data_IF_011562103899
#
_entry.id   IF_011562103899
#
_cell.length_a   1.000
_cell.length_b   1.000
_cell.length_c   1.000
_cell.angle_alpha   90.00
_cell.angle_beta   90.00
_cell.angle_gamma   90.00
#
_symmetry.space_group_name_H-M   'P 1'
#
loop_
_entity.id
_entity.type
_entity.pdbx_description
1 polymer ?
#
# COMPACT_ATOMS: atom_id res chain seq x y z
N UNK A 1 -13.67 6.44 -32.75
CA UNK A 1 -14.52 7.29 -32.32
C UNK A 1 -14.72 7.77 -30.92
N UNK A 2 -15.13 7.11 -30.07
CA UNK A 2 -15.36 7.43 -28.62
C UNK A 2 -13.61 8.32 -27.88
N UNK A 3 -12.95 7.29 -28.25
CA UNK A 3 -11.67 7.76 -27.55
C UNK A 3 -11.13 9.67 -28.57
N UNK A 4 -11.60 9.27 -29.80
CA UNK A 4 -11.27 10.49 -30.58
C UNK A 4 -11.55 11.68 -29.77
N UNK A 5 -13.05 11.41 -29.37
CA UNK A 5 -13.81 13.05 -28.85
C UNK A 5 -13.32 13.58 -27.21
N UNK A 6 -12.04 12.39 -26.59
CA UNK A 6 -11.20 12.56 -25.28
C UNK A 6 -9.98 13.40 -25.87
N UNK A 7 -9.64 12.74 -26.85
CA UNK A 7 -8.46 14.14 -27.76
C UNK A 7 -8.81 15.00 -27.93
N UNK A 8 -10.28 15.19 -28.01
CA UNK A 8 -10.66 16.72 -29.14
C UNK A 8 -11.13 17.55 -27.97
N UNK A 9 -11.36 16.85 -26.62
CA UNK A 9 -11.51 17.09 -25.28
C UNK A 9 -10.13 17.63 -25.01
N UNK A 10 -9.14 17.17 -25.02
CA UNK A 10 -7.73 18.17 -24.52
C UNK A 10 -7.53 19.54 -24.84
N UNK A 11 -7.94 20.11 -23.60
CA UNK A 11 -7.23 21.66 -23.38
C UNK A 11 -5.59 21.94 -23.46
N UNK A 12 -4.71 22.07 -23.56
CA UNK A 12 -3.30 21.97 -23.79
C UNK A 12 -3.26 23.14 -22.93
N UNK A 13 -3.77 24.57 -23.32
CA UNK A 13 -3.71 25.56 -22.01
C UNK A 13 -4.19 25.48 -20.32
N UNK A 14 -5.20 23.78 -20.21
CA UNK A 14 -5.83 23.31 -18.91
C UNK A 14 -4.39 22.11 -18.93
N UNK A 15 -4.14 21.93 -19.29
CA UNK A 15 -3.39 20.46 -19.32
C UNK A 15 -4.07 19.24 -19.19
N UNK A 16 -5.53 18.88 -19.41
CA UNK A 16 -6.51 18.05 -18.94
C UNK A 16 -7.67 18.16 -20.22
N UNK A 17 -8.61 17.16 -20.20
CA UNK A 17 -9.57 17.04 -20.98
C UNK A 17 -10.83 18.21 -20.78
N UNK A 18 -11.42 18.99 -21.07
CA UNK A 18 -12.37 19.88 -20.55
C UNK A 18 -13.71 18.89 -21.54
N UNK A 19 -14.63 18.16 -20.52
CA UNK A 19 -15.62 17.86 -21.56
C UNK A 19 -16.80 18.96 -20.81
N UNK A 20 -17.96 19.02 -22.26
CA UNK A 20 -19.23 19.60 -22.24
C UNK A 20 -19.96 18.68 -21.46
N UNK A 21 -20.75 19.77 -20.24
CA UNK A 21 -22.04 19.20 -19.36
C UNK A 21 -21.62 18.34 -18.46
N UNK A 22 -22.37 18.60 -17.15
CA UNK A 22 -22.47 17.40 -15.89
C UNK A 22 -20.79 16.81 -15.20
N UNK A 23 -19.69 16.72 -15.94
CA UNK A 23 -18.04 16.65 -15.33
C UNK A 23 -17.67 17.42 -15.80
N UNK A 24 -17.95 18.76 -16.30
CA UNK A 24 -17.44 19.81 -15.94
C UNK A 24 -17.06 20.36 -15.05
N UNK A 25 -15.39 20.51 -14.37
CA UNK A 25 -14.91 21.25 -13.59
C UNK A 25 -14.32 20.57 -12.68
N UNK A 26 -14.80 19.68 -12.33
CA UNK A 26 -14.32 18.80 -11.03
C UNK A 26 -13.02 18.19 -11.56
N UNK A 27 -11.76 18.11 -11.30
CA UNK A 27 -10.65 17.98 -11.75
C UNK A 27 -10.46 16.39 -11.72
N UNK A 28 -11.04 15.58 -12.62
CA UNK A 28 -10.18 14.24 -11.99
C UNK A 28 -9.88 13.46 -12.92
N UNK A 29 -8.32 14.05 -12.54
CA UNK A 29 -7.03 13.81 -13.65
C UNK A 29 -6.76 12.39 -13.52
N UNK A 30 -6.80 11.61 -12.40
CA UNK A 30 -6.70 10.04 -12.56
C UNK A 30 -7.45 9.41 -13.14
N UNK A 31 -8.98 9.80 -13.11
CA UNK A 31 -9.83 9.01 -14.13
C UNK A 31 -8.88 9.35 -16.02
N UNK A 32 -8.85 10.36 -16.20
CA UNK A 32 -8.19 10.74 -17.53
C UNK A 32 -6.88 10.19 -17.79
N UNK A 33 -5.91 9.64 -16.63
CA UNK A 33 -4.63 8.84 -17.21
C UNK A 33 -5.00 7.78 -17.09
N UNK A 34 -6.31 7.46 -16.29
CA UNK A 34 -6.45 5.87 -15.88
C UNK A 34 -7.45 5.24 -17.55
N UNK A 35 -8.20 6.33 -18.23
CA UNK A 35 -8.38 5.91 -19.58
C UNK A 35 -7.44 5.84 -20.79
N UNK A 36 -6.34 7.46 -20.82
CA UNK A 36 -5.66 7.53 -21.87
C UNK A 36 -4.94 6.08 -21.75
N UNK A 37 -4.00 5.50 -20.47
CA UNK A 37 -3.79 4.44 -20.04
C UNK A 37 -4.19 3.11 -20.72
N UNK A 38 -6.10 3.18 -20.07
CA UNK A 38 -6.69 1.91 -21.05
C UNK A 38 -6.73 1.56 -22.44
N UNK A 39 -6.88 3.02 -23.26
CA UNK A 39 -7.02 3.18 -24.28
C UNK A 39 -5.16 2.64 -25.20
N UNK A 40 -4.51 3.28 -24.24
CA UNK A 40 -2.92 2.73 -25.14
C UNK A 40 -2.93 1.49 -25.09
N UNK A 41 -3.47 0.83 -23.79
CA UNK A 41 -3.29 -0.87 -23.65
C UNK A 41 -4.16 -1.60 -24.98
N UNK A 42 -5.45 -1.44 -24.80
CA UNK A 42 -5.96 -1.96 -25.46
C UNK A 42 -5.53 -1.96 -26.88
N UNK A 43 -5.02 -0.60 -27.52
CA UNK A 43 -4.95 -0.44 -28.66
C UNK A 43 -3.50 -1.13 -29.49
N UNK A 44 -2.37 -1.38 -28.28
CA UNK A 44 -1.37 -2.21 -28.58
C UNK A 44 -2.10 -3.85 -28.98
N UNK A 45 -2.46 -4.19 -27.37
CA UNK A 45 -2.97 -5.37 -27.38
C UNK A 45 -3.93 -5.89 -29.25
N UNK A 46 -4.29 -5.02 -29.85
CA UNK A 46 -5.16 -4.86 -30.61
C UNK A 46 -4.55 -4.31 -32.35
N UNK A 47 -2.90 -3.94 -31.91
CA UNK A 47 -2.32 -3.77 -32.96
C UNK A 47 -2.54 -2.42 -34.21
N UNK A 48 -3.01 -1.47 -32.99
CA UNK A 48 -3.53 -0.03 -33.55
C UNK A 48 -2.49 0.94 -33.17
N UNK A 49 -1.28 0.95 -33.67
CA UNK A 49 -0.22 1.64 -33.83
C UNK A 49 -1.08 3.39 -33.84
N UNK A 50 -1.36 3.91 -34.60
CA UNK A 50 -2.42 4.78 -34.36
C UNK A 50 -2.89 5.75 -33.45
N UNK A 51 -3.67 4.57 -33.31
CA UNK A 51 -4.31 4.81 -32.07
C UNK A 51 -3.65 4.56 -30.97
N UNK A 52 -2.31 3.87 -30.42
CA UNK A 52 -1.27 3.81 -29.40
C UNK A 52 -0.61 4.58 -28.97
N UNK A 53 -0.39 5.41 -30.50
CA UNK A 53 0.48 6.78 -30.65
C UNK A 53 0.00 8.09 -29.57
N UNK A 54 -1.27 8.17 -30.37
CA UNK A 54 -2.21 9.17 -29.58
C UNK A 54 -2.59 9.11 -28.44
N UNK A 55 -2.67 7.62 -27.78
CA UNK A 55 -3.15 7.48 -26.12
C UNK A 55 -1.94 7.71 -25.80
N UNK A 56 -0.62 7.40 -26.15
CA UNK A 56 0.58 7.38 -25.56
C UNK A 56 0.82 9.01 -25.06
N UNK A 57 0.53 10.07 -26.08
CA UNK A 57 1.11 11.25 -26.14
C UNK A 57 -0.24 12.06 -25.21
N UNK A 58 -1.46 12.31 -25.20
CA UNK A 58 -2.28 12.17 -24.34
C UNK A 58 -1.84 11.48 -22.85
N UNK A 59 -1.49 10.58 -22.64
CA UNK A 59 -1.15 10.26 -21.47
C UNK A 59 -0.24 10.49 -20.89
N UNK A 60 0.66 11.02 -21.77
CA UNK A 60 2.38 11.60 -21.22
C UNK A 60 1.98 13.01 -20.74
N UNK A 61 1.13 13.59 -21.53
CA UNK A 61 0.74 14.99 -20.99
C UNK A 61 0.04 15.39 -20.04
N UNK A 62 -0.93 14.45 -19.97
CA UNK A 62 -2.02 14.50 -18.47
C UNK A 62 -1.24 13.98 -17.16
N UNK A 63 0.11 13.14 -17.55
CA UNK A 63 1.03 12.65 -16.15
C UNK A 63 1.59 13.79 -15.78
N UNK A 64 2.28 14.37 -16.78
CA UNK A 64 3.22 15.71 -16.43
C UNK A 64 2.00 17.31 -16.05
N UNK A 65 0.88 16.81 -16.42
CA UNK A 65 -0.70 18.14 -16.17
C UNK A 65 -0.60 17.40 -14.10
N UNK A 66 -0.31 16.27 -13.92
CA UNK A 66 -0.62 15.98 -12.69
C UNK A 66 0.53 16.32 -11.64
N UNK A 67 2.11 16.43 -12.35
CA UNK A 67 2.62 16.66 -11.83
C UNK A 67 2.57 18.23 -11.27
N UNK A 68 2.55 18.88 -12.29
CA UNK A 68 2.14 20.59 -12.59
C UNK A 68 1.40 20.86 -11.54
N UNK A 69 -0.19 20.22 -11.06
CA UNK A 69 -1.03 20.54 -10.46
C UNK A 69 -0.61 20.60 -9.27
N UNK A 70 0.57 18.98 -8.55
CA UNK A 70 1.19 19.08 -6.97
C UNK A 70 1.78 20.38 -7.08
N UNK A 71 2.28 21.54 -7.72
CA UNK A 71 3.13 22.84 -7.68
C UNK A 71 2.02 24.22 -7.64
N UNK A 72 0.69 23.82 -7.56
CA UNK A 72 -0.43 24.90 -7.33
C UNK A 72 -0.06 25.31 -6.51
N UNK A 73 -0.57 24.83 -5.34
CA UNK A 73 -1.00 25.46 -3.84
C UNK A 73 0.41 26.34 -3.58
N UNK A 74 1.31 25.09 -3.55
CA UNK A 74 2.80 26.30 -3.66
C UNK A 74 3.19 27.47 -4.08
N UNK A 75 2.69 27.42 -5.60
CA UNK A 75 3.02 28.48 -6.33
C UNK A 75 1.51 29.71 -5.74
N UNK A 76 0.67 29.79 -5.27
CA UNK A 76 -0.36 30.11 -4.71
C UNK A 76 0.23 31.25 -3.64
N UNK A 77 1.30 30.17 -2.92
CA UNK A 77 1.94 30.97 -1.51
C UNK A 77 3.05 31.85 -2.59
N UNK A 78 3.80 31.44 -3.00
CA UNK A 78 4.95 31.96 -3.95
C UNK A 78 4.30 33.83 -4.97
N UNK A 79 2.95 33.40 -4.97
CA UNK A 79 2.75 34.49 -5.77
C UNK A 79 1.81 35.54 -4.96
N UNK A 80 1.26 35.05 -3.39
CA UNK A 80 1.02 35.96 -1.89
C UNK A 80 -0.68 35.78 -2.46
N UNK A 81 -1.24 35.09 -3.11
CA UNK A 81 -2.68 34.71 -3.21
C UNK A 81 -2.88 33.92 -1.85
N UNK A 82 -2.12 33.25 -1.74
CA UNK A 82 -2.79 32.44 -0.33
C UNK A 82 -1.29 32.60 0.76
N UNK A 83 -2.16 32.70 1.98
CA UNK A 83 -1.36 32.84 2.88
C UNK A 83 -1.07 31.93 4.25
N UNK A 84 0.55 31.37 4.93
CA UNK A 84 0.07 30.81 6.08
C UNK A 84 -0.61 31.18 7.11
N UNK A 85 -0.77 30.02 7.51
CA UNK A 85 -1.86 30.45 8.66
C UNK A 85 -1.07 29.07 9.76
N UNK A 86 -1.67 29.43 11.40
CA UNK A 86 -1.51 28.93 12.47
C UNK A 86 -1.66 28.20 12.79
N UNK A 87 -1.20 26.86 13.42
CA UNK A 87 -2.19 25.32 14.45
C UNK A 87 -1.65 25.82 15.84
N UNK A 88 -2.71 26.49 16.17
CA UNK A 88 -3.03 26.52 17.58
C UNK A 88 -2.43 24.93 18.65
N UNK A 89 -2.07 25.00 19.40
CA UNK A 89 -1.75 23.94 20.76
C UNK A 89 -2.52 24.18 22.33
N UNK A 90 -2.87 23.33 22.30
CA UNK A 90 -3.35 23.38 23.84
C UNK A 90 -1.69 23.52 24.58
N UNK A 91 -2.14 23.98 26.25
CA UNK A 91 -0.95 23.71 27.09
C UNK A 91 -0.24 22.58 27.23
N UNK A 92 -1.20 21.24 26.69
CA UNK A 92 -0.75 19.65 26.56
C UNK A 92 -0.42 19.15 25.49
N UNK A 93 0.46 20.40 24.30
CA UNK A 93 0.71 20.18 23.62
C UNK A 93 -0.50 19.21 21.77
N UNK A 94 -1.61 18.80 22.45
CA UNK A 94 -2.55 18.60 21.94
C UNK A 94 -2.88 19.71 20.42
N UNK A 95 -3.57 19.49 19.77
CA UNK A 95 -4.36 20.19 18.26
C UNK A 95 -5.43 21.18 19.36
N UNK A 96 -5.82 22.40 19.20
CA UNK A 96 -6.82 23.21 19.69
C UNK A 96 -8.10 22.64 18.79
N UNK A 97 -9.38 22.57 19.51
CA UNK A 97 -10.21 21.25 18.85
C UNK A 97 -11.30 22.65 17.80
N UNK A 98 -10.87 24.28 18.43
CA UNK A 98 -11.73 25.23 17.41
C UNK A 98 -10.85 24.90 15.81
N UNK A 99 -9.54 24.57 16.33
CA UNK A 99 -9.24 24.32 14.83
C UNK A 99 -9.44 23.73 14.06
N UNK A 100 -9.91 22.37 14.42
CA UNK A 100 -10.97 21.62 13.90
C UNK A 100 -12.32 21.72 13.53
N UNK A 101 -13.09 22.22 14.42
CA UNK A 101 -14.66 22.08 14.22
C UNK A 101 -15.21 24.01 14.21
N UNK A 102 -14.54 24.98 14.25
CA UNK A 102 -15.23 25.96 14.03
C UNK A 102 -14.60 26.99 13.37
N UNK A 103 -14.59 27.66 12.28
CA UNK A 103 -14.84 28.76 11.91
C UNK A 103 -12.92 29.59 11.83
N UNK A 104 -12.37 28.52 11.95
CA UNK A 104 -10.87 28.64 11.80
C UNK A 104 -10.01 28.73 10.47
N UNK A 105 -8.97 29.36 10.57
CA UNK A 105 -8.12 29.47 9.11
C UNK A 105 -8.25 27.82 8.32
N UNK A 106 -8.74 26.93 9.12
CA UNK A 106 -8.60 25.36 8.28
C UNK A 106 -10.14 25.11 7.92
N UNK A 107 -11.22 25.83 8.75
CA UNK A 107 -12.27 25.58 8.22
C UNK A 107 -13.09 23.82 7.61
N UNK A 108 -13.37 22.66 8.15
CA UNK A 108 -13.26 21.64 7.77
C UNK A 108 -12.57 21.08 6.75
N UNK A 109 -10.55 21.32 7.13
CA UNK A 109 -9.20 20.92 5.97
C UNK A 109 -8.58 20.32 6.82
N UNK A 110 -8.05 19.34 6.08
CA UNK A 110 -6.96 18.33 6.46
C UNK A 110 -5.93 19.25 7.26
N UNK A 111 -5.33 18.86 8.55
CA UNK A 111 -4.34 19.10 9.35
C UNK A 111 -2.91 18.74 8.91
N UNK A 112 -1.96 19.78 8.49
CA UNK A 112 -0.54 18.88 8.27
C UNK A 112 -0.09 18.32 9.17
N UNK A 113 0.29 16.66 8.83
CA UNK A 113 1.37 16.16 9.22
C UNK A 113 2.42 16.94 10.27
N UNK A 114 3.12 17.57 10.45
CA UNK A 114 3.99 17.61 11.42
C UNK A 114 4.49 19.39 11.01
N UNK A 115 3.24 20.55 10.90
CA UNK A 115 3.83 21.69 11.11
C UNK A 115 3.22 22.36 12.08
N UNK A 116 3.93 22.92 12.83
CA UNK A 116 2.93 24.36 14.02
C UNK A 116 2.38 25.65 13.16
N UNK A 117 2.64 25.52 11.68
CA UNK A 117 2.43 26.43 10.58
C UNK A 117 1.79 25.68 9.31
N UNK A 118 0.52 25.94 8.74
CA UNK A 118 0.47 25.57 7.57
C UNK A 118 0.91 26.26 6.52
N UNK A 119 2.02 26.45 5.94
CA UNK A 119 2.11 27.24 4.73
C UNK A 119 2.96 26.62 3.24
N UNK A 120 3.76 27.69 2.65
CA UNK A 120 4.04 26.70 1.16
C UNK A 120 4.65 25.05 1.20
N UNK A 121 5.08 24.85 1.83
CA UNK A 121 5.93 23.47 2.20
C UNK A 121 4.82 22.59 2.88
N UNK A 122 4.10 22.88 4.04
CA UNK A 122 3.03 22.11 4.62
C UNK A 122 1.99 22.04 4.30
N UNK A 123 1.19 22.71 3.29
CA UNK A 123 -0.13 22.62 3.09
C UNK A 123 -0.59 21.25 2.41
N UNK A 124 -1.58 20.83 2.53
CA UNK A 124 -1.79 19.55 1.89
C UNK A 124 -2.69 19.41 1.40
N UNK A 125 -2.90 20.91 1.17
CA UNK A 125 -4.55 21.32 -0.37
C UNK A 125 -3.87 20.76 -1.73
N UNK A 126 -4.59 20.15 -2.24
CA UNK A 126 -4.65 20.04 -3.65
C UNK A 126 -5.88 20.36 -4.75
N UNK A 127 -5.32 20.87 -6.06
CA UNK A 127 -6.68 21.28 -6.66
C UNK A 127 -7.32 19.86 -7.30
N UNK A 128 -8.73 20.49 -6.92
CA UNK A 128 -9.55 19.09 -6.85
C UNK A 128 -11.01 19.74 -8.46
N UNK A 129 -10.88 20.81 -8.39
CA UNK A 129 -11.64 21.69 -9.61
C UNK A 129 -11.20 22.97 -10.11
N UNK A 130 -11.16 22.48 -11.82
CA UNK A 130 -11.04 23.72 -12.20
C UNK A 130 -11.42 24.27 -13.30
N UNK A 131 -11.61 25.29 -13.89
CA UNK A 131 -12.57 25.50 -15.02
C UNK A 131 -11.73 26.70 -15.89
N UNK A 132 -10.52 26.83 -15.85
CA UNK A 132 -9.79 27.85 -16.28
C UNK A 132 -9.92 29.16 -16.17
N UNK A 133 -10.83 29.45 -15.67
CA UNK A 133 -11.33 31.02 -14.98
C UNK A 133 -10.85 31.03 -13.53
N UNK A 134 -11.43 30.11 -12.07
CA UNK A 134 -11.71 29.88 -11.10
C UNK A 134 -11.36 28.17 -10.69
N UNK A 135 -10.75 28.27 -9.56
CA UNK A 135 -10.05 27.23 -9.08
C UNK A 135 -10.72 26.75 -7.84
N UNK A 136 -11.05 25.40 -7.15
CA UNK A 136 -10.83 25.38 -6.21
C UNK A 136 -9.27 24.28 -5.23
N UNK A 137 -9.28 24.42 -4.35
CA UNK A 137 -8.04 23.77 -3.76
C UNK A 137 -8.82 22.96 -2.28
N UNK A 138 -8.94 21.93 -2.62
CA UNK A 138 -9.69 21.13 -0.85
C UNK A 138 -8.30 20.68 -0.13
N UNK A 139 -8.57 21.16 0.75
CA UNK A 139 -7.82 20.21 1.82
C UNK A 139 -9.40 19.70 2.78
N UNK A 140 -10.46 19.81 2.12
CA UNK A 140 -11.07 19.62 2.86
C UNK A 140 -11.72 18.54 3.44
N UNK A 141 -12.59 18.42 4.65
CA UNK A 141 -13.36 17.49 5.30
C UNK A 141 -14.44 18.16 5.39
N UNK A 142 -14.94 19.07 4.63
CA UNK A 142 -16.46 19.75 4.25
C UNK A 142 -17.54 18.26 4.65
N UNK A 143 -17.99 18.57 6.06
CA UNK A 143 -18.53 17.60 6.70
C UNK A 143 -19.00 16.55 6.45
N UNK A 144 -18.00 15.78 6.95
CA UNK A 144 -18.41 14.05 6.98
C UNK A 144 -18.23 13.17 5.30
N UNK A 145 -17.18 13.90 4.63
CA UNK A 145 -16.61 13.24 3.37
C UNK A 145 -15.06 13.54 3.16
N UNK A 146 -14.32 12.95 3.97
CA UNK A 146 -12.90 12.76 2.70
C UNK A 146 -12.78 11.99 1.52
N UNK A 147 -13.07 13.18 0.37
CA UNK A 147 -12.77 12.49 -0.67
C UNK A 147 -11.50 11.20 -0.69
N UNK A 148 -11.71 10.45 -2.09
CA UNK A 148 -10.32 10.29 -2.11
C UNK A 148 -8.65 11.15 -2.51
N UNK A 149 -7.54 10.92 -2.09
CA UNK A 149 -6.94 11.65 -2.23
C UNK A 149 -6.52 12.21 -3.87
N UNK A 150 -7.07 13.78 -3.99
CA UNK A 150 -7.57 14.45 -5.28
C UNK A 150 -6.34 14.12 -6.17
N UNK A 151 -6.64 13.49 -7.60
CA UNK A 151 -5.82 13.45 -8.42
C UNK A 151 -5.42 11.97 -8.38
N UNK A 152 -5.56 10.99 -7.04
CA UNK A 152 -4.79 9.27 -7.32
C UNK A 152 -6.04 8.78 -7.58
N UNK A 153 -7.12 8.76 -7.80
CA UNK A 153 -8.17 8.37 -8.26
C UNK A 153 -8.56 8.14 -9.44
N UNK A 154 -8.79 7.58 -10.02
CA UNK A 154 -8.23 5.49 -9.91
C UNK A 154 -6.63 5.65 -10.57
N UNK A 155 -5.73 4.78 -9.29
CA UNK A 155 -4.92 4.70 -9.30
C UNK A 155 -4.57 3.71 -10.38
N UNK A 156 -3.60 4.35 -11.70
CA UNK A 156 -3.16 3.44 -12.62
C UNK A 156 -1.65 2.75 -12.47
N UNK A 157 -1.20 2.36 -13.29
CA UNK A 157 0.29 2.00 -12.87
C UNK A 157 1.28 2.83 -13.66
N UNK A 158 0.91 3.68 -14.59
CA UNK A 158 1.79 5.30 -15.26
C UNK A 158 1.68 5.98 -13.95
N UNK A 159 0.42 6.14 -13.41
CA UNK A 159 0.19 7.22 -12.49
C UNK A 159 1.01 6.68 -11.56
N UNK A 160 1.57 5.70 -10.66
CA UNK A 160 1.82 4.98 -9.99
C UNK A 160 3.47 5.36 -9.66
N UNK A 161 3.75 5.06 -11.51
CA UNK A 161 4.94 5.02 -11.73
C UNK A 161 5.45 6.60 -11.54
N UNK A 162 4.60 7.48 -12.31
CA UNK A 162 4.91 8.60 -12.21
C UNK A 162 5.11 9.61 -10.68
N UNK A 163 3.63 8.76 -9.72
CA UNK A 163 3.74 9.70 -8.40
C UNK A 163 5.46 8.86 -7.76
N UNK A 164 5.53 7.96 -8.17
CA UNK A 164 7.23 7.54 -7.30
C UNK A 164 8.47 8.64 -7.91
N UNK A 165 8.13 8.89 -8.91
CA UNK A 165 9.28 9.62 -10.04
C UNK A 165 9.78 10.98 -9.75
N UNK A 166 8.15 11.60 -9.48
CA UNK A 166 8.31 12.85 -8.87
C UNK A 166 7.97 13.58 -7.99
N UNK A 167 6.84 13.00 -7.13
CA UNK A 167 5.76 12.90 -6.35
C UNK A 167 5.87 12.13 -5.24
N UNK A 168 6.93 11.76 -4.88
CA UNK A 168 7.19 10.52 -3.65
C UNK A 168 7.10 11.50 -2.45
N UNK A 169 7.65 12.31 -2.47
CA UNK A 169 7.72 13.04 -0.91
C UNK A 169 6.54 14.20 -0.70
N UNK A 170 6.09 14.27 -1.81
CA UNK A 170 4.66 15.14 -1.57
C UNK A 170 4.24 13.76 -1.28
N UNK A 171 3.44 12.48 -1.92
CA UNK A 171 2.55 11.76 -1.27
C UNK A 171 2.72 11.30 -0.13
N UNK A 172 4.07 10.60 0.32
CA UNK A 172 4.27 10.52 1.47
C UNK A 172 3.48 11.82 2.53
N UNK A 173 3.73 12.81 2.13
CA UNK A 173 3.29 14.11 3.35
C UNK A 173 1.70 14.15 3.44
N UNK A 174 1.07 13.49 2.06
CA UNK A 174 -0.58 13.65 2.21
C UNK A 174 -0.94 12.75 2.63
N UNK A 175 -0.08 11.53 2.13
CA UNK A 175 -0.91 10.49 3.59
C UNK A 175 -0.65 10.61 4.80
N UNK A 176 0.71 10.97 5.14
CA UNK A 176 0.39 10.94 6.41
C UNK A 176 -0.14 12.25 7.57
N UNK A 177 -0.86 13.03 6.49
CA UNK A 177 -1.96 14.44 6.97
C UNK A 177 -2.95 13.55 6.81
N UNK A 178 -3.78 12.84 6.21
CA UNK A 178 -4.61 11.97 5.64
C UNK A 178 -4.71 11.24 7.07
N UNK A 179 -3.47 10.32 7.79
CA UNK A 179 -3.41 9.48 8.81
C UNK A 179 -3.40 10.20 10.05
N UNK A 180 -2.99 11.19 10.15
CA UNK A 180 -3.73 12.02 11.29
C UNK A 180 -4.77 12.56 11.47
N UNK A 181 -5.42 12.62 10.59
CA UNK A 181 -6.64 13.52 10.76
C UNK A 181 -8.16 12.50 10.97
N UNK A 182 -7.92 11.06 9.90
CA UNK A 182 -8.53 10.22 10.49
C UNK A 182 -7.85 8.53 9.74
N UNK A 183 -8.66 8.27 11.15
CA UNK A 183 -7.99 6.69 10.77
C UNK A 183 -8.81 6.01 9.57
N UNK A 184 -7.92 5.95 8.37
CA UNK A 184 -9.11 5.66 7.40
C UNK A 184 -9.19 3.75 7.23
N UNK A 185 -8.07 3.02 7.86
CA UNK A 185 -8.12 1.65 7.57
C UNK A 185 -9.45 0.58 8.64
N UNK A 186 -10.00 1.02 9.69
CA UNK A 186 -11.15 0.61 10.45
C UNK A 186 -11.86 0.72 10.08
N UNK A 187 -12.31 1.33 9.10
CA UNK A 187 -13.97 1.95 8.66
C UNK A 187 -14.47 1.78 7.04
N UNK A 188 -14.92 0.93 6.72
CA UNK A 188 -15.88 0.49 5.39
C UNK A 188 -17.22 0.64 5.51
N UNK A 189 -17.94 1.12 4.72
CA UNK A 189 -19.43 1.12 4.50
C UNK A 189 -20.45 1.34 5.18
N UNK A 190 -20.36 2.14 5.88
CA UNK A 190 -21.48 3.31 6.60
C UNK A 190 -21.51 4.48 5.48
N UNK A 191 -20.69 5.09 4.81
CA UNK A 191 -20.56 5.88 3.88
C UNK A 191 -21.37 5.54 2.98
N UNK A 192 -22.29 5.97 3.13
CA UNK A 192 -23.65 6.09 1.87
C UNK A 192 -22.81 7.71 1.26
N UNK A 193 -23.08 7.56 -0.14
CA UNK A 193 -22.66 8.27 -0.98
C UNK A 193 -23.46 9.20 -0.98
N UNK A 194 -24.99 9.25 -0.31
CA UNK A 194 -25.93 10.56 0.24
C UNK A 194 -26.60 9.97 1.08
N UNK A 195 -27.00 10.43 1.82
CA UNK A 195 -27.67 10.53 3.15
C UNK A 195 -27.59 11.03 4.83
N UNK A 196 -27.82 12.48 4.76
CA UNK A 196 -28.05 12.62 6.28
C UNK A 196 -27.13 13.01 7.55
N UNK A 197 -27.59 13.40 8.54
CA UNK A 197 -26.88 13.58 9.44
C UNK A 197 -26.87 12.45 10.58
N UNK A 198 -25.62 11.53 11.51
CA UNK A 198 -25.69 10.33 12.38
C UNK A 198 -24.62 9.75 12.15
N UNK A 199 -23.61 9.45 13.28
CA UNK A 199 -22.11 9.66 13.51
C UNK A 199 -21.46 8.62 12.50
N UNK A 200 -22.50 7.69 12.15
CA UNK A 200 -22.11 6.19 10.80
C UNK A 200 -21.90 6.80 9.27
N UNK A 201 -21.98 8.26 9.34
CA UNK A 201 -22.69 8.79 8.04
C UNK A 201 -20.76 9.51 7.56
N UNK A 202 -19.76 9.37 7.78
CA UNK A 202 -18.75 9.82 7.48
C UNK A 202 -17.69 9.78 6.88
N UNK A 203 -17.55 8.78 5.87
CA UNK A 203 -16.69 8.34 5.85
C UNK A 203 -16.90 8.00 3.82
N UNK A 204 -15.64 7.33 3.40
CA UNK A 204 -15.48 7.71 2.04
C UNK A 204 -15.11 6.31 1.34
N UNK A 205 -15.28 5.31 0.39
CA UNK A 205 -14.89 3.95 0.46
C UNK A 205 -13.89 4.41 -0.60
N UNK A 206 -13.62 5.52 -1.48
CA UNK A 206 -13.02 5.65 -2.16
C UNK A 206 -12.10 5.94 -1.55
N UNK A 207 -11.74 7.05 -0.65
CA UNK A 207 -10.40 7.07 0.93
C UNK A 207 -10.49 5.92 1.02
N UNK A 208 -10.44 4.80 1.63
CA UNK A 208 -9.98 3.76 2.22
C UNK A 208 -9.30 3.06 0.81
N UNK A 209 -9.85 2.97 -0.06
CA UNK A 209 -9.24 2.26 -1.49
C UNK A 209 -7.91 3.44 -2.02
N UNK A 210 -8.08 4.33 -2.13
CA UNK A 210 -7.20 5.49 -2.71
C UNK A 210 -6.10 5.54 -1.32
N UNK A 211 -6.07 5.24 -0.16
CA UNK A 211 -5.13 5.04 0.80
C UNK A 211 -4.67 3.80 0.56
N UNK A 212 -5.07 2.63 0.74
CA UNK A 212 -4.77 1.71 0.62
C UNK A 212 -3.90 1.19 -0.64
N UNK A 213 -4.27 1.52 -1.69
CA UNK A 213 -3.79 1.66 -3.41
C UNK A 213 -2.28 2.59 -3.43
N UNK A 214 -2.74 3.76 -2.89
CA UNK A 214 -1.34 4.06 -2.66
C UNK A 214 -0.27 3.89 -1.83
N UNK A 215 -0.79 3.58 -0.79
CA UNK A 215 0.34 2.88 0.34
C UNK A 215 1.14 1.81 -0.11
N UNK A 216 0.37 0.75 -0.94
CA UNK A 216 0.34 -0.27 -1.59
C UNK A 216 1.44 0.01 -2.54
N UNK A 217 1.34 0.60 -3.84
CA UNK A 217 2.02 0.57 -5.10
C UNK A 217 2.71 2.12 -5.14
N UNK A 218 2.09 3.34 -4.21
CA UNK A 218 3.28 4.27 -4.37
C UNK A 218 4.06 4.04 -3.32
N UNK A 219 3.78 4.28 -1.87
CA UNK A 219 4.75 3.82 -0.97
C UNK A 219 5.67 3.00 -0.67
N UNK A 220 4.89 1.46 -1.67
CA UNK A 220 5.60 0.64 -1.34
C UNK A 220 5.75 -0.35 0.34
N UNK A 221 4.64 0.24 0.98
CA UNK A 221 5.07 -0.65 1.95
C UNK A 221 4.36 -2.22 2.13
N UNK A 222 5.18 -3.41 2.81
CA UNK A 222 4.86 -4.20 2.71
C UNK A 222 3.50 -4.68 3.33
N UNK A 223 3.75 -6.23 3.22
CA UNK A 223 2.36 -7.07 3.15
C UNK A 223 1.60 -7.43 4.08
N UNK A 224 3.34 -7.34 5.38
CA UNK A 224 2.99 -7.05 6.70
C UNK A 224 1.79 -5.63 7.32
N UNK A 225 2.63 -5.10 6.96
CA UNK A 225 1.88 -3.47 7.24
C UNK A 225 0.59 -3.31 6.67
N UNK A 226 0.42 -3.83 5.35
CA UNK A 226 -0.93 -3.34 4.54
C UNK A 226 -1.91 -4.77 5.06
N UNK A 227 -1.46 -5.94 5.61
CA UNK A 227 -2.62 -6.69 6.33
C UNK A 227 -3.16 -6.22 7.25
N UNK A 228 -2.70 -5.69 8.26
CA UNK A 228 -3.30 -5.02 9.73
C UNK A 228 -4.07 -3.88 9.00
N UNK A 229 -4.22 -3.18 7.69
CA UNK A 229 -4.83 -2.28 7.31
C UNK A 229 -5.78 -2.36 6.02
N UNK A 230 -6.28 -3.91 6.16
CA UNK A 230 -6.91 -4.06 5.19
C UNK A 230 -8.31 -3.50 5.65
N UNK A 231 -9.31 -2.41 4.92
CA UNK A 231 -10.59 -3.00 5.38
C UNK A 231 -11.38 -3.77 5.81
N UNK A 232 -12.28 -3.87 6.66
CA UNK A 232 -12.87 -4.91 7.50
C UNK A 232 -14.15 -4.66 6.33
N UNK A 233 -14.62 -6.17 6.39
CA UNK A 233 -16.35 -6.37 5.62
C UNK A 233 -17.17 -5.98 6.69
N UNK A 234 -18.20 -4.91 5.84
CA UNK A 234 -19.09 -4.48 7.18
C UNK A 234 -20.44 -4.66 6.52
N UNK A 235 -20.78 -5.50 5.38
CA UNK A 235 -22.14 -5.95 5.91
C UNK A 235 -22.32 -7.13 5.35
N UNK A 236 -23.92 -7.67 5.69
CA UNK A 236 -24.54 -8.81 5.30
C UNK A 236 -24.50 -9.26 3.88
N UNK A 237 -24.17 -8.90 3.35
CA UNK A 237 -24.02 -8.58 1.67
C UNK A 237 -22.85 -8.12 0.74
N UNK A 238 -21.62 -9.04 0.86
CA UNK A 238 -20.22 -9.42 0.58
C UNK A 238 -19.82 -9.06 -0.94
N UNK A 239 -21.13 -9.38 -1.60
CA UNK A 239 -21.18 -9.03 -3.12
C UNK A 239 -21.16 -7.07 -3.55
N UNK A 240 -20.90 -6.32 -2.49
CA UNK A 240 -21.05 -4.97 -3.10
C UNK A 240 -19.53 -4.33 -2.85
N UNK A 241 -18.83 -4.94 -2.43
CA UNK A 241 -17.74 -5.04 -1.64
C UNK A 241 -16.52 -4.52 -2.98
N UNK A 242 -16.46 -3.73 -3.99
CA UNK A 242 -15.36 -3.87 -5.00
C UNK A 242 -14.07 -3.58 -4.77
N UNK A 243 -14.31 -2.10 -3.79
CA UNK A 243 -12.90 -1.16 -2.96
C UNK A 243 -12.40 -2.32 -2.50
N UNK A 244 -12.58 -2.77 -0.96
CA UNK A 244 -12.17 -4.18 -0.70
C UNK A 244 -11.61 -5.28 -1.32
N UNK A 245 -12.71 -5.88 -2.24
CA UNK A 245 -11.96 -6.83 -3.18
C UNK A 245 -10.64 -6.10 -4.07
N UNK A 246 -10.58 -4.71 -4.28
CA UNK A 246 -9.31 -4.74 -5.32
C UNK A 246 -8.12 -4.33 -4.09
N UNK A 247 -8.24 -3.82 -2.88
CA UNK A 247 -7.35 -3.77 -1.98
C UNK A 247 -6.86 -5.19 -1.04
N UNK A 248 -7.72 -5.81 -1.56
CA UNK A 248 -7.37 -7.60 -1.07
C UNK A 248 -6.80 -8.28 -2.45
N UNK A 249 -6.88 -8.03 -3.63
CA UNK A 249 -6.21 -8.70 -4.76
C UNK A 249 -4.83 -8.02 -4.57
N UNK A 250 -4.38 -6.68 -4.32
CA UNK A 250 -3.71 -5.86 -4.86
C UNK A 250 -2.40 -6.33 -3.44
N UNK A 251 -3.24 -6.48 -2.04
CA UNK A 251 -2.91 -7.18 -1.03
C UNK A 251 -1.71 -8.49 -1.62
N UNK A 252 -3.15 -9.65 -1.67
CA UNK A 252 -2.09 -10.92 -2.11
C UNK A 252 -1.76 -11.10 -3.39
N UNK A 253 -1.31 -9.69 -4.33
CA UNK A 253 -0.11 -9.33 -5.34
C UNK A 253 1.08 -9.07 -4.45
N UNK A 254 0.74 -8.47 -3.51
CA UNK A 254 2.29 -8.30 -2.49
C UNK A 254 2.46 -9.33 -1.84
N UNK A 255 1.75 -10.35 -1.54
CA UNK A 255 2.04 -11.38 -0.67
C UNK A 255 3.44 -12.06 -0.45
N UNK A 256 4.53 -12.45 0.32
CA UNK A 256 5.76 -12.72 -0.02
C UNK A 256 5.78 -14.01 -0.79
N UNK A 257 6.46 -14.17 -1.93
CA UNK A 257 7.15 -14.90 -3.11
C UNK A 257 7.65 -16.39 -2.02
N UNK A 258 8.35 -16.11 -1.44
CA UNK A 258 9.18 -16.76 -0.42
C UNK A 258 9.31 -16.73 1.00
N UNK A 259 8.74 -17.14 1.77
CA UNK A 259 9.13 -17.05 3.41
C UNK A 259 9.76 -18.25 3.78
N UNK A 260 10.56 -18.49 4.91
CA UNK A 260 10.69 -19.58 5.96
C UNK A 260 10.36 -18.93 7.50
N UNK A 261 9.39 -20.09 7.88
CA UNK A 261 9.21 -20.36 9.37
C UNK A 261 9.69 -21.49 9.85
N UNK A 262 9.96 -21.37 11.35
CA UNK A 262 9.65 -22.38 12.07
C UNK A 262 8.79 -22.79 13.09
N UNK A 263 8.28 -23.99 13.56
CA UNK A 263 7.20 -24.28 14.64
C UNK A 263 7.08 -23.50 15.67
N UNK A 264 8.00 -23.43 16.25
CA UNK A 264 8.41 -23.06 17.81
C UNK A 264 9.13 -21.65 17.48
N UNK A 265 9.01 -20.65 18.48
CA UNK A 265 9.48 -19.98 19.08
C UNK A 265 10.73 -19.71 19.96
N UNK A 266 10.38 -20.72 20.97
CA UNK A 266 11.22 -21.03 22.09
C UNK A 266 11.35 -22.25 21.76
N UNK A 267 12.01 -23.28 22.39
CA UNK A 267 12.47 -24.64 22.68
C UNK A 267 13.51 -24.92 23.37
N UNK A 268 13.15 -25.80 24.15
CA UNK A 268 14.11 -26.74 25.11
C UNK A 268 14.84 -28.08 24.43
N UNK A 269 16.37 -28.43 25.23
CA UNK A 269 18.00 -29.31 24.77
C UNK A 269 16.57 -30.53 24.13
N UNK A 270 17.14 -31.01 23.37
CA UNK A 270 16.30 -32.38 22.89
C UNK A 270 15.11 -32.45 22.54
N UNK A 271 14.15 -30.99 21.77
CA UNK A 271 13.19 -30.79 21.28
C UNK A 271 13.18 -30.73 19.91
N UNK A 272 12.50 -31.00 19.20
CA UNK A 272 12.62 -31.05 17.62
C UNK A 272 11.53 -29.37 16.68
N UNK A 273 12.57 -29.06 16.14
CA UNK A 273 11.84 -28.07 15.41
C UNK A 273 12.08 -28.57 14.04
N UNK A 274 10.61 -27.94 13.31
CA UNK A 274 10.09 -28.24 12.15
C UNK A 274 10.43 -26.82 11.22
N UNK A 275 11.08 -26.78 10.48
CA UNK A 275 11.76 -25.31 9.59
C UNK A 275 10.35 -25.88 8.32
N UNK A 276 9.93 -24.65 7.71
CA UNK A 276 9.32 -24.91 6.58
C UNK A 276 9.97 -23.65 5.90
N UNK A 277 9.90 -23.89 4.47
CA UNK A 277 10.39 -22.72 3.16
C UNK A 277 9.41 -23.03 2.44
N UNK A 278 8.77 -21.65 2.27
CA UNK A 278 7.65 -21.52 1.02
C UNK A 278 8.11 -20.97 -0.22
N UNK A 279 8.19 -21.31 -1.25
CA UNK A 279 8.35 -20.42 -2.62
C UNK A 279 7.04 -20.08 -3.59
N UNK A 280 6.97 -19.42 -4.41
CA UNK A 280 5.99 -19.45 -5.31
C UNK A 280 7.47 -19.12 -6.74
N UNK A 281 6.73 -20.01 -7.91
CA UNK A 281 7.49 -20.12 -8.98
C UNK A 281 7.24 -18.78 -9.75
N UNK A 282 7.76 -18.68 -11.03
CA UNK A 282 7.92 -17.61 -12.07
C UNK A 282 7.80 -18.38 -12.95
N UNK A 283 7.62 -19.38 -13.12
CA UNK A 283 8.31 -20.54 -14.83
C UNK A 283 9.52 -20.77 -14.78
N UNK A 284 10.80 -19.80 -14.22
CA UNK A 284 11.91 -20.53 -14.29
C UNK A 284 12.34 -21.66 -13.66
N UNK A 285 13.94 -21.67 -13.66
CA UNK A 285 14.38 -22.39 -12.35
C UNK A 285 14.66 -21.89 -10.79
N UNK A 286 14.37 -22.40 -9.83
CA UNK A 286 14.33 -22.00 -8.67
C UNK A 286 15.31 -22.98 -7.86
N UNK A 287 16.00 -22.45 -6.92
CA UNK A 287 16.67 -23.13 -5.71
C UNK A 287 16.54 -22.92 -4.81
N UNK A 288 16.45 -23.88 -3.80
CA UNK A 288 16.36 -23.81 -2.15
C UNK A 288 17.64 -24.62 -1.22
N UNK A 289 18.68 -23.27 -0.63
CA UNK A 289 20.35 -24.04 0.01
C UNK A 289 19.65 -23.48 1.61
N UNK A 290 19.80 -24.27 2.32
CA UNK A 290 19.47 -24.22 3.63
C UNK A 290 20.51 -24.82 4.47
N UNK A 291 21.33 -24.42 5.07
CA UNK A 291 22.54 -24.83 5.95
C UNK A 291 21.75 -25.19 7.61
N UNK A 292 21.77 -26.58 7.77
CA UNK A 292 21.62 -27.04 9.10
C UNK A 292 22.00 -25.89 10.43
N UNK A 293 21.56 -25.67 11.22
CA UNK A 293 21.49 -24.25 11.75
C UNK A 293 22.46 -24.44 13.29
N UNK A 294 23.63 -24.07 13.55
CA UNK A 294 24.00 -23.84 14.76
C UNK A 294 23.15 -23.93 16.00
N UNK A 295 23.80 -25.16 16.96
CA UNK A 295 22.91 -25.54 18.21
C UNK A 295 21.83 -26.81 17.51
N UNK A 296 21.86 -27.01 16.22
CA UNK A 296 20.83 -28.48 16.30
C UNK A 296 21.56 -29.43 15.50
N UNK A 297 20.98 -30.50 15.21
CA UNK A 297 21.00 -31.63 14.42
C UNK A 297 19.98 -32.00 13.38
N UNK A 298 20.28 -32.02 12.21
CA UNK A 298 19.15 -32.73 11.53
C UNK A 298 18.48 -34.06 11.59
N UNK A 299 17.49 -34.20 11.62
CA UNK A 299 16.87 -35.27 11.64
C UNK A 299 16.81 -36.00 10.15
N UNK A 300 17.35 -37.32 10.12
CA UNK A 300 17.51 -37.89 9.10
C UNK A 300 16.48 -37.90 8.30
N UNK A 301 15.96 -37.81 6.74
CA UNK A 301 14.79 -38.03 6.23
C UNK A 301 13.28 -37.83 6.45
N UNK A 302 13.11 -36.01 7.80
CA UNK A 302 12.43 -35.85 7.57
C UNK A 302 12.18 -34.58 7.08
N UNK A 303 13.23 -34.19 5.90
CA UNK A 303 12.87 -33.26 4.66
C UNK A 303 11.85 -33.42 3.51
N UNK A 304 11.22 -33.27 3.17
CA UNK A 304 10.15 -33.31 2.49
C UNK A 304 9.74 -31.93 1.52
N UNK A 305 9.16 -32.04 0.56
CA UNK A 305 8.43 -31.03 -0.53
C UNK A 305 6.75 -31.59 -1.33
N UNK A 306 6.14 -30.24 -1.06
CA UNK A 306 5.00 -30.29 -1.74
C UNK A 306 4.89 -29.41 -2.37
N UNK A 307 4.22 -29.66 -3.75
CA UNK A 307 4.35 -30.99 -4.25
C UNK A 307 5.83 -31.31 -4.67
N UNK A 308 5.34 -32.89 -4.97
CA UNK A 308 6.87 -33.82 -5.24
C UNK A 308 7.63 -33.09 -6.77
N UNK A 309 7.87 -32.06 -6.86
CA UNK A 309 8.37 -31.73 -7.95
C UNK A 309 10.01 -31.45 -7.70
N UNK A 310 11.07 -31.36 -8.98
CA UNK A 310 12.25 -31.06 -8.81
C UNK A 310 13.18 -32.12 -8.07
N UNK A 311 14.46 -31.69 -7.46
CA UNK A 311 15.55 -32.83 -6.58
C UNK A 311 15.52 -31.77 -5.46
N UNK A 312 15.52 -32.46 -4.44
CA UNK A 312 15.26 -32.69 -2.76
C UNK A 312 16.68 -33.24 -2.70
N UNK A 313 17.87 -32.69 -2.01
CA UNK A 313 18.99 -33.23 -1.50
C UNK A 313 18.91 -32.92 -0.17
N UNK A 314 18.92 -34.00 0.92
CA UNK A 314 19.13 -33.52 2.32
C UNK A 314 20.26 -34.63 2.88
N UNK A 315 20.89 -33.60 3.46
CA UNK A 315 22.20 -34.18 4.45
C UNK A 315 22.40 -33.81 5.28
N UNK A 316 23.20 -34.40 6.52
CA UNK A 316 23.43 -33.01 7.76
C UNK A 316 23.40 -32.07 8.14
N UNK A 317 24.29 -31.38 7.21
CA UNK A 317 24.49 -30.13 7.09
C UNK A 317 23.69 -29.37 6.17
N UNK A 318 23.45 -29.65 4.99
CA UNK A 318 22.65 -29.09 4.36
C UNK A 318 21.50 -29.68 3.52
N UNK A 319 20.45 -28.91 3.41
CA UNK A 319 18.84 -28.82 2.77
C UNK A 319 18.89 -28.38 1.21
N UNK A 320 18.87 -28.89 0.75
CA UNK A 320 18.82 -28.46 -1.16
C UNK A 320 17.96 -28.63 -1.57
N UNK A 321 16.99 -27.98 -2.29
CA UNK A 321 16.57 -28.62 -3.89
C UNK A 321 16.81 -27.13 -4.76
N UNK A 322 16.31 -28.19 -5.69
CA UNK A 322 16.22 -27.71 -7.02
C UNK A 322 15.16 -27.99 -8.27
N UNK A 323 14.39 -27.35 -8.57
CA UNK A 323 13.17 -27.19 -10.14
C UNK A 323 12.68 -26.28 -10.64
N UNK A 324 12.28 -26.77 -11.57
CA UNK A 324 11.10 -25.43 -12.18
C UNK A 324 9.97 -25.41 -11.61
N UNK A 325 9.69 -24.21 -11.44
CA UNK A 325 7.92 -24.30 -11.04
C UNK A 325 7.05 -23.41 -11.75
N UNK A 326 6.18 -23.89 -12.61
CA UNK A 326 5.37 -22.98 -12.88
C UNK A 326 4.80 -21.56 -12.46
N UNK A 327 4.94 -20.51 -13.05
CA UNK A 327 4.07 -19.44 -12.75
C UNK A 327 2.78 -19.23 -11.63
N UNK A 328 3.15 -18.73 -11.01
CA UNK A 328 2.03 -18.60 -9.58
C UNK A 328 1.74 -20.24 -9.17
N UNK A 329 2.63 -21.45 -9.40
CA UNK A 329 2.51 -22.12 -8.45
C UNK A 329 4.00 -21.98 -7.04
N UNK A 330 2.69 -23.04 -5.90
CA UNK A 330 3.82 -22.71 -5.18
C UNK A 330 4.55 -24.18 -4.51
N UNK A 331 5.46 -23.83 -3.94
CA UNK A 331 6.27 -25.48 -3.57
C UNK A 331 6.35 -25.03 -1.84
N UNK A 332 6.33 -25.90 -1.10
CA UNK A 332 7.01 -26.07 0.43
C UNK A 332 7.27 -27.03 0.80
N UNK A 333 8.71 -26.59 1.30
CA UNK A 333 10.06 -27.67 1.56
C UNK A 333 10.41 -27.70 3.28
N UNK A 334 9.43 -28.49 3.75
CA UNK A 334 9.82 -29.04 5.12
C UNK A 334 11.29 -29.61 5.52
N UNK A 335 11.68 -29.51 6.78
CA UNK A 335 12.62 -30.43 7.45
C UNK A 335 12.52 -30.05 8.86
N UNK A 336 13.30 -31.12 9.62
CA UNK A 336 13.56 -31.66 11.11
C UNK A 336 14.25 -31.15 11.63
N UNK A 337 15.04 -31.18 12.79
CA UNK A 337 16.36 -30.40 13.77
C UNK A 337 15.63 -31.02 14.95
N UNK A 338 16.46 -31.64 15.76
CA UNK A 338 16.74 -31.48 17.20
C UNK A 338 17.69 -30.22 18.02
N UNK A 339 16.93 -29.91 18.59
CA UNK A 339 18.00 -28.57 19.74
C UNK A 339 19.09 -29.61 20.56
N UNK A 340 20.35 -29.22 20.24
CA UNK A 340 21.79 -30.17 20.52
C UNK A 340 22.48 -29.09 21.76
N UNK A 341 22.12 -27.71 21.80
CA UNK A 341 22.53 -26.62 23.20
C UNK A 341 21.73 -26.75 23.97
N UNK A 342 22.56 -27.07 25.36
CA UNK A 342 22.31 -26.85 26.56
C UNK A 342 21.88 -25.75 27.30
N UNK A 343 22.40 -24.69 26.91
CA UNK A 343 22.18 -23.67 27.38
C UNK A 343 21.32 -22.46 26.48
N UNK A 344 20.90 -20.98 27.10
CA UNK A 344 20.04 -20.12 26.45
C UNK A 344 20.90 -19.78 25.25
N UNK A 345 19.93 -19.99 23.84
CA UNK A 345 21.41 -19.74 22.69
C UNK A 345 19.98 -19.57 21.98
N UNK A 346 20.38 -17.98 20.64
CA UNK A 346 19.53 -17.67 19.10
C UNK A 346 19.49 -18.94 18.18
N UNK A 347 18.82 -19.80 18.10
CA UNK A 347 19.14 -20.49 17.06
C UNK A 347 18.43 -19.81 15.81
N UNK A 348 19.40 -19.54 14.80
CA UNK A 348 18.86 -18.43 14.06
C UNK A 348 19.19 -19.49 12.51
N UNK A 349 18.43 -20.11 11.69
CA UNK A 349 18.67 -20.77 10.69
C UNK A 349 18.05 -19.72 9.38
N UNK A 350 19.31 -20.05 8.06
CA UNK A 350 19.39 -18.56 7.26
C UNK A 350 19.06 -19.70 6.10
N UNK A 351 17.98 -19.66 4.91
CA UNK A 351 18.27 -20.05 3.85
C UNK A 351 18.64 -19.58 2.10
N UNK A 352 19.40 -19.58 1.69
CA UNK A 352 19.48 -18.73 0.31
C UNK A 352 18.33 -19.21 -0.35
N UNK A 353 17.67 -18.57 -0.73
CA UNK A 353 16.55 -19.11 -2.05
C UNK A 353 16.54 -18.27 -3.31
N UNK A 354 16.03 -18.29 -3.98
CA UNK A 354 15.42 -18.05 -5.83
C UNK A 354 14.78 -18.55 -6.22
N UNK A 355 13.58 -17.85 -6.39
CA UNK A 355 12.46 -17.91 -7.11
C UNK A 355 12.45 -18.23 -8.55
N UNK A 356 13.45 -18.09 -8.86
CA UNK A 356 13.48 -17.84 -10.49
C UNK A 356 13.62 -16.49 -11.13
N UNK A 357 13.12 -15.48 -10.63
CA UNK A 357 13.65 -13.71 -10.66
C UNK A 357 14.32 -13.16 -9.51
N UNK A 358 13.91 -13.45 -8.15
CA UNK A 358 14.77 -13.24 -7.35
C UNK A 358 15.65 -13.80 -6.28
N UNK A 359 16.94 -13.21 -5.99
CA UNK A 359 17.42 -14.07 -5.06
C UNK A 359 17.24 -13.42 -3.57
N UNK A 360 16.63 -14.16 -2.39
CA UNK A 360 16.91 -13.71 -1.21
C UNK A 360 17.20 -14.61 -0.14
N UNK A 361 17.40 -14.38 1.02
CA UNK A 361 18.01 -14.89 2.36
C UNK A 361 17.13 -14.68 3.00
N UNK A 362 16.46 -16.22 3.72
CA UNK A 362 15.44 -16.09 4.67
C UNK A 362 15.95 -16.62 6.04
N UNK A 363 15.15 -16.19 7.15
CA UNK A 363 15.69 -16.40 8.36
C UNK A 363 14.19 -17.21 9.21
N UNK A 364 14.76 -17.80 9.93
CA UNK A 364 13.49 -17.87 10.73
C UNK A 364 14.45 -18.31 12.23
N UNK A 365 14.09 -17.78 12.97
CA UNK A 365 14.62 -17.92 14.72
C UNK A 365 13.85 -18.36 15.72
N UNK A 366 14.53 -19.20 16.60
CA UNK A 366 14.27 -20.14 17.79
C UNK A 366 15.02 -19.63 18.87
N UNK A 367 14.48 -19.13 20.38
CA UNK A 367 14.99 -19.15 21.36
C UNK A 367 14.88 -20.89 21.94
N UNK A 368 16.53 -21.32 22.07
CA UNK A 368 16.58 -22.64 22.98
C UNK A 368 16.88 -22.06 23.96
N UNK A 369 16.21 -22.94 24.98
CA UNK A 369 16.33 -22.72 26.98
C UNK A 369 16.22 -21.58 27.12
N UNK A 370 15.14 -21.07 27.08
CA UNK A 370 15.16 -19.33 27.13
C UNK A 370 14.99 -19.13 28.68
N UNK A 371 15.20 -18.30 29.04
CA UNK A 371 14.90 -17.87 30.51
C UNK A 371 13.74 -17.53 30.73
N UNK A 372 12.65 -18.24 31.56
CA UNK A 372 11.18 -18.22 32.04
C UNK A 372 11.54 -17.51 33.03
N UNK A 373 10.45 -16.24 32.69
CA UNK A 373 10.18 -15.33 33.61
C UNK A 373 8.94 -15.28 34.18
N UNK A 374 7.89 -15.43 35.46
CA UNK A 374 6.51 -15.76 35.67
C UNK A 374 6.50 -14.31 36.33
N UNK A 375 5.06 -13.20 35.50
CA UNK A 375 4.90 -12.27 36.02
C UNK A 375 4.44 -13.11 37.43
N UNK A 376 4.53 -12.33 39.05
CA UNK A 376 3.86 -12.40 40.27
C UNK A 376 2.45 -12.26 40.08
N UNK A 377 1.86 -13.45 40.00
CA UNK A 377 0.32 -13.67 40.51
C UNK A 377 -0.17 -12.47 41.72
N UNK A 378 -0.83 -11.05 41.24
CA UNK A 378 -1.11 -10.51 42.81
C UNK A 378 -2.69 -11.50 42.90
N UNK A 379 -3.02 -11.76 43.76
CA UNK A 379 -4.25 -12.42 44.36
C UNK A 379 -4.86 -11.54 44.95
N UNK A 380 -6.22 -10.82 44.27
CA UNK A 380 -6.74 -9.84 44.52
C UNK A 380 -7.40 -10.13 46.39
N UNK A 381 -6.96 -10.15 47.37
CA UNK A 381 -7.55 -10.51 48.34
C UNK A 381 -9.25 -10.27 48.42
N UNK A 382 -9.78 -10.94 48.50
CA UNK A 382 -11.56 -10.69 48.93
C UNK A 382 -11.83 -9.82 49.95
#
# INVERSE_FOLDING_TARGET
QQFQRFVDAYDPSLGFCAFEGWRVKRLNIGAQIGMAQAVRDMAVHLGHTSTQAQASTLLNDLLDTRVALADFVPNLYDIGERQPAQIRLNPDGTINNDDIMQGSPYNNQLIPYSAALRDRDTDPSQVNWWDGSNYRVDAGTQFMHYPALSGYFPLSSEMTARLRADLLAKTEYYVKSYEVNNPWWWMSDLAHHTTGSGEHLYHSPTLAWTMFQVKAMVLQEDWDALAHQLPEPVSFNSRYDLYRLQNLATLLSLSPKMEKSVNLATADHGELLTYTISLVGSGATATISDSIPAGTAYVPHSAQVEPQVGVLTDGSNLISWTGVLTDGHYLELTFAVTVTVEEPFAIVNMAAVNNGEENRELTATTIANAFKIYLPIVMRGW
#
